data_IF_884796582074
#
_entry.id   IF_884796582074
#
_cell.length_a   1.000
_cell.length_b   1.000
_cell.length_c   1.000
_cell.angle_alpha   90.00
_cell.angle_beta   90.00
_cell.angle_gamma   90.00
#
_symmetry.space_group_name_H-M   'P 1'
#
loop_
_entity.id
_entity.type
_entity.pdbx_description
1 polymer ?
#
# COMPACT_ATOMS: atom_id res chain seq x y z
N UNK A 1 -6.97 -53.98 44.48
CA UNK A 1 -6.57 -53.04 43.44
C UNK A 1 -4.94 -53.33 42.30
N UNK A 2 -4.64 -53.97 42.59
CA UNK A 2 -3.16 -54.32 41.72
C UNK A 2 -3.72 -55.64 40.66
N UNK A 3 -5.05 -56.16 40.91
CA UNK A 3 -5.29 -57.57 40.55
C UNK A 3 -5.77 -56.62 39.23
N UNK A 4 -6.61 -55.72 38.86
CA UNK A 4 -7.16 -54.74 37.62
C UNK A 4 -5.97 -54.89 36.79
N UNK A 5 -5.04 -54.64 37.29
CA UNK A 5 -3.68 -53.81 35.93
C UNK A 5 -2.91 -55.06 35.94
N UNK A 6 -2.99 -56.42 35.74
CA UNK A 6 -2.55 -57.54 35.74
C UNK A 6 -3.13 -58.34 34.26
N UNK A 7 -4.13 -57.92 33.77
CA UNK A 7 -4.83 -58.36 32.54
C UNK A 7 -4.72 -57.91 31.18
N UNK A 8 -3.36 -57.43 30.92
CA UNK A 8 -3.01 -56.68 29.72
C UNK A 8 -1.76 -56.67 29.66
N UNK A 9 -0.89 -57.58 29.66
CA UNK A 9 0.77 -57.56 29.28
C UNK A 9 0.71 -57.82 27.37
N UNK A 10 0.85 -56.26 26.79
CA UNK A 10 0.72 -56.32 25.55
C UNK A 10 2.05 -56.74 25.36
N UNK A 11 2.39 -57.36 24.70
CA UNK A 11 3.24 -57.89 24.10
C UNK A 11 4.39 -56.46 23.13
N UNK A 12 5.47 -56.44 23.30
CA UNK A 12 6.56 -55.85 22.45
C UNK A 12 6.16 -55.49 21.10
N UNK A 13 5.77 -56.68 20.55
CA UNK A 13 5.45 -56.63 19.01
C UNK A 13 4.12 -56.00 19.16
N UNK A 14 3.49 -56.08 19.89
CA UNK A 14 2.29 -55.48 19.54
C UNK A 14 2.18 -54.10 19.94
N UNK A 15 3.15 -53.70 20.86
CA UNK A 15 2.96 -52.18 21.34
C UNK A 15 3.80 -51.93 20.23
N UNK A 16 5.01 -52.39 19.42
CA UNK A 16 5.46 -52.00 18.89
C UNK A 16 4.67 -51.84 16.84
N UNK A 17 3.60 -52.45 16.94
CA UNK A 17 3.04 -52.88 15.68
C UNK A 17 1.83 -51.45 15.72
N UNK A 18 1.32 -51.57 17.35
CA UNK A 18 -0.16 -50.35 17.70
C UNK A 18 1.17 -48.67 17.34
N UNK A 19 1.94 -48.61 17.69
CA UNK A 19 2.94 -47.22 17.48
C UNK A 19 2.79 -47.09 16.18
N UNK A 20 3.40 -47.80 15.31
CA UNK A 20 3.62 -47.82 14.10
C UNK A 20 2.91 -47.76 13.23
N UNK A 21 1.52 -48.28 13.33
CA UNK A 21 0.33 -47.80 12.95
C UNK A 21 -0.38 -46.41 13.41
N UNK A 22 -0.19 -45.95 14.59
CA UNK A 22 -0.73 -44.91 14.73
C UNK A 22 0.53 -43.26 14.35
N UNK A 23 1.46 -43.56 14.58
CA UNK A 23 2.47 -42.88 14.19
C UNK A 23 2.26 -42.93 11.97
N UNK A 24 2.26 -43.68 11.78
CA UNK A 24 1.93 -44.03 10.02
C UNK A 24 0.78 -43.07 9.83
N UNK A 25 -0.60 -43.49 10.60
CA UNK A 25 -2.14 -42.48 10.37
C UNK A 25 -1.81 -41.36 11.06
N UNK A 26 -1.08 -41.08 11.65
CA UNK A 26 -1.29 -39.26 12.45
C UNK A 26 -0.59 -38.70 11.16
N UNK A 27 1.01 -39.36 10.32
CA UNK A 27 2.12 -39.19 9.20
C UNK A 27 1.08 -38.91 7.96
N UNK A 28 -0.08 -39.58 8.01
CA UNK A 28 -0.49 -39.68 6.58
C UNK A 28 -1.89 -38.65 6.94
N UNK A 29 -2.27 -38.58 8.03
CA UNK A 29 -3.24 -37.58 8.40
C UNK A 29 -2.83 -35.81 7.84
N UNK A 30 -1.77 -36.03 8.80
CA UNK A 30 -0.45 -34.48 8.47
C UNK A 30 -0.20 -34.23 7.00
N UNK A 31 0.18 -35.64 6.35
CA UNK A 31 -0.06 -34.82 4.73
C UNK A 31 -1.01 -34.76 4.22
N UNK A 32 -2.22 -35.31 4.21
CA UNK A 32 -3.63 -35.07 3.49
C UNK A 32 -3.99 -33.39 4.12
N UNK A 33 -3.94 -33.30 5.20
CA UNK A 33 -4.20 -31.97 5.95
C UNK A 33 -3.15 -31.08 5.10
N UNK A 34 -1.70 -30.81 4.96
CA UNK A 34 -0.69 -30.48 3.98
C UNK A 34 -1.46 -30.18 2.67
N UNK A 35 -1.39 -31.25 1.83
CA UNK A 35 -1.53 -31.16 0.78
C UNK A 35 -3.10 -30.49 0.55
N UNK A 36 -3.98 -30.64 1.39
CA UNK A 36 -5.22 -29.67 1.09
C UNK A 36 -5.29 -28.90 1.32
N UNK A 37 -4.46 -27.91 2.29
CA UNK A 37 -4.61 -26.55 2.94
C UNK A 37 -3.40 -26.06 1.89
N UNK A 38 -2.52 -27.01 0.88
CA UNK A 38 -1.33 -26.21 -0.08
C UNK A 38 -2.66 -26.17 -0.96
N UNK A 39 -3.31 -26.67 -1.49
CA UNK A 39 -4.80 -26.51 -2.70
C UNK A 39 -5.52 -25.75 -2.60
N UNK A 40 -6.10 -25.52 -1.54
CA UNK A 40 -6.60 -24.27 -0.90
C UNK A 40 -6.03 -23.21 -0.80
N UNK A 41 -4.94 -22.53 -0.81
CA UNK A 41 -4.41 -21.63 -0.58
C UNK A 41 -3.42 -20.94 -2.00
N UNK A 42 -3.50 -22.15 -3.03
CA UNK A 42 -3.29 -22.09 -4.58
C UNK A 42 -4.47 -21.25 -5.30
N UNK A 43 -5.52 -22.03 -4.67
CA UNK A 43 -6.86 -21.62 -5.48
C UNK A 43 -7.36 -20.18 -4.71
N UNK A 44 -6.84 -19.72 -3.51
CA UNK A 44 -7.50 -18.30 -3.31
C UNK A 44 -6.23 -17.72 -4.21
N UNK A 45 -4.87 -17.71 -3.69
CA UNK A 45 -3.87 -17.06 -4.37
C UNK A 45 -4.36 -16.96 -6.01
N UNK A 46 -5.08 -18.10 -6.57
CA UNK A 46 -5.34 -17.67 -8.19
C UNK A 46 -6.54 -16.50 -8.20
N UNK A 47 -7.88 -16.63 -7.07
CA UNK A 47 -8.74 -15.63 -7.16
C UNK A 47 -8.03 -14.54 -7.20
N UNK A 48 -7.36 -14.23 -5.89
CA UNK A 48 -6.70 -12.44 -5.84
C UNK A 48 -6.15 -12.15 -7.03
N UNK A 49 -5.30 -13.00 -7.61
CA UNK A 49 -4.77 -12.59 -8.91
C UNK A 49 -6.10 -12.48 -10.21
N UNK A 50 -6.48 -13.09 -10.22
CA UNK A 50 -8.26 -13.09 -11.23
C UNK A 50 -8.20 -11.52 -11.07
N UNK A 51 -8.90 -11.45 -9.82
CA UNK A 51 -9.38 -9.83 -9.28
C UNK A 51 -8.37 -8.62 -9.63
N UNK A 52 -7.16 -9.24 -9.29
CA UNK A 52 -6.32 -7.60 -9.89
C UNK A 52 -5.98 -7.34 -11.55
N UNK A 53 -6.28 -8.81 -12.39
CA UNK A 53 -6.27 -8.97 -13.67
C UNK A 53 -7.32 -8.15 -13.64
N UNK A 54 -8.54 -8.25 -13.36
CA UNK A 54 -9.48 -8.21 -13.64
C UNK A 54 -9.83 -6.65 -13.54
N UNK A 55 -9.21 -6.18 -12.31
CA UNK A 55 -9.41 -4.57 -12.17
C UNK A 55 -8.21 -3.87 -12.62
N UNK A 56 -7.23 -4.19 -13.66
CA UNK A 56 -7.07 -3.48 -14.10
C UNK A 56 -7.37 -3.43 -15.66
N UNK A 57 -8.01 -4.27 -16.01
CA UNK A 57 -9.04 -4.73 -17.39
C UNK A 57 -9.76 -3.83 -17.29
N UNK A 58 -10.23 -3.38 -16.26
CA UNK A 58 -11.38 -2.46 -16.32
C UNK A 58 -10.86 -0.96 -16.24
N UNK A 59 -9.94 -0.81 -15.87
CA UNK A 59 -9.24 0.63 -15.63
C UNK A 59 -8.96 0.51 -16.82
N UNK A 60 -7.92 0.01 -17.91
CA UNK A 60 -7.68 0.25 -18.79
C UNK A 60 -8.36 0.54 -20.01
N UNK A 61 -9.54 -0.27 -19.44
CA UNK A 61 -11.18 0.04 -20.63
C UNK A 61 -11.74 1.57 -20.33
N UNK A 62 -11.34 1.78 -19.34
CA UNK A 62 -12.16 3.15 -18.68
C UNK A 62 -11.30 4.14 -19.34
N UNK A 63 -9.85 4.25 -19.57
CA UNK A 63 -8.92 4.94 -20.17
C UNK A 63 -8.95 5.17 -21.47
N UNK A 64 -9.18 4.19 -21.93
CA UNK A 64 -9.37 4.01 -23.37
C UNK A 64 -10.66 4.64 -24.31
N UNK A 65 -11.75 4.38 -23.23
CA UNK A 65 -12.83 5.22 -23.69
C UNK A 65 -12.61 6.39 -23.29
N UNK A 66 -12.12 7.44 -21.86
CA UNK A 66 -11.72 8.92 -21.85
C UNK A 66 -11.11 9.41 -23.13
N UNK A 67 -9.93 8.66 -23.17
CA UNK A 67 -9.28 8.93 -24.41
C UNK A 67 -10.02 9.45 -26.01
N UNK A 68 -10.64 8.54 -26.04
CA UNK A 68 -11.61 8.65 -27.45
C UNK A 68 -12.54 9.56 -27.15
N UNK A 69 -12.90 9.58 -25.71
CA UNK A 69 -13.73 11.01 -25.67
C UNK A 69 -13.13 12.52 -25.32
N UNK A 70 -11.99 12.30 -25.27
CA UNK A 70 -11.29 13.80 -24.98
C UNK A 70 -9.67 13.63 -25.13
N UNK A 71 -9.66 13.19 -27.16
CA UNK A 71 -8.36 13.02 -27.85
C UNK A 71 -7.48 14.20 -27.61
N UNK A 72 -7.61 15.33 -26.94
CA UNK A 72 -6.89 17.36 -26.75
C UNK A 72 -6.56 17.05 -25.57
N UNK A 73 -6.68 16.05 -24.39
CA UNK A 73 -5.78 16.03 -23.00
C UNK A 73 -4.48 15.73 -23.19
N UNK A 74 -3.81 16.59 -22.73
CA UNK A 74 -2.06 16.61 -22.37
C UNK A 74 -1.89 16.05 -21.39
N UNK A 75 -1.20 14.82 -21.62
CA UNK A 75 -1.70 14.05 -20.16
C UNK A 75 0.22 14.22 -19.90
N UNK A 76 1.10 14.51 -21.33
CA UNK A 76 2.92 14.77 -20.52
C UNK A 76 2.84 15.93 -19.98
N UNK A 77 2.17 16.93 -20.16
CA UNK A 77 2.14 18.11 -19.16
C UNK A 77 1.60 17.92 -18.03
N UNK A 78 0.40 17.06 -17.99
CA UNK A 78 0.10 16.88 -16.67
C UNK A 78 1.34 16.05 -15.85
N UNK A 79 1.79 15.03 -16.56
CA UNK A 79 2.52 14.01 -15.48
C UNK A 79 3.73 14.76 -15.31
N UNK A 80 4.21 16.09 -15.58
CA UNK A 80 5.30 17.15 -15.65
C UNK A 80 5.11 18.18 -14.50
N UNK A 81 3.58 18.37 -14.16
CA UNK A 81 3.57 18.96 -12.93
C UNK A 81 3.92 18.77 -12.00
N UNK A 82 4.53 19.58 -10.92
CA UNK A 82 4.58 18.92 -9.24
C UNK A 82 3.53 18.98 -8.42
N UNK A 83 3.17 18.99 -7.16
CA UNK A 83 1.67 18.62 -6.59
C UNK A 83 1.66 19.86 -6.34
N UNK A 84 2.08 20.57 -5.76
CA UNK A 84 0.88 22.17 -5.63
C UNK A 84 0.88 22.82 -6.81
N UNK A 85 2.22 22.52 -8.40
CA UNK A 85 1.08 23.54 -9.50
C UNK A 85 0.06 22.86 -9.85
N UNK A 86 -0.58 21.29 -9.60
CA UNK A 86 -1.36 20.39 -10.24
C UNK A 86 -2.72 20.51 -9.05
N UNK A 87 -2.14 21.13 -7.57
CA UNK A 87 -3.24 21.29 -6.85
C UNK A 87 -4.12 22.45 -6.86
N UNK A 88 -3.14 23.63 -7.11
CA UNK A 88 -3.58 25.08 -7.91
C UNK A 88 -4.03 25.26 -9.28
N UNK A 89 -3.75 24.58 -10.40
CA UNK A 89 -4.43 23.77 -11.40
C UNK A 89 -6.04 23.85 -11.51
N UNK A 90 -5.84 22.70 -10.38
CA UNK A 90 -7.65 22.25 -10.21
C UNK A 90 -8.25 22.88 -9.22
N UNK A 91 -7.61 23.27 -8.68
CA UNK A 91 -8.46 24.94 -7.64
C UNK A 91 -8.72 25.84 -9.03
N UNK A 92 -8.23 26.43 -9.41
CA UNK A 92 -8.53 27.38 -10.50
C UNK A 92 -9.26 26.80 -11.73
N UNK A 93 -9.74 25.45 -11.21
CA UNK A 93 -11.00 24.76 -12.87
C UNK A 93 -9.73 25.18 -14.05
N UNK A 94 -8.62 25.21 -13.86
CA UNK A 94 -7.59 25.23 -15.58
C UNK A 94 -7.41 23.81 -15.72
N UNK A 95 -7.68 22.69 -14.49
CA UNK A 95 -6.99 21.40 -14.96
C UNK A 95 -8.52 20.89 -14.46
N UNK A 96 -9.22 19.73 -15.30
CA UNK A 96 -10.65 18.92 -14.66
C UNK A 96 -9.94 17.78 -14.02
N UNK A 97 -10.31 17.14 -13.05
CA UNK A 97 -10.05 16.35 -12.27
C UNK A 97 -10.30 14.75 -12.63
N UNK A 98 -11.25 14.48 -13.46
CA UNK A 98 -11.35 13.81 -14.32
C UNK A 98 -9.75 13.84 -15.79
N UNK A 99 -9.24 14.87 -16.03
CA UNK A 99 -8.01 14.36 -16.69
C UNK A 99 -6.93 14.07 -16.36
N UNK A 100 -6.92 14.82 -14.98
CA UNK A 100 -5.70 14.38 -14.26
C UNK A 100 -5.72 13.14 -13.38
N UNK A 101 -7.03 12.52 -13.29
CA UNK A 101 -6.88 11.22 -12.83
C UNK A 101 -6.99 10.45 -14.02
N UNK A 102 -7.45 10.42 -15.29
CA UNK A 102 -7.17 9.43 -16.11
C UNK A 102 -5.63 9.62 -16.76
N UNK A 103 -4.99 10.68 -16.61
CA UNK A 103 -3.73 10.74 -17.26
C UNK A 103 -2.35 9.90 -15.85
N UNK A 104 -2.68 9.83 -14.52
CA UNK A 104 -2.03 9.06 -14.04
C UNK A 104 -2.90 7.88 -14.20
N UNK A 105 -4.06 7.44 -14.28
CA UNK A 105 -4.26 5.83 -14.43
C UNK A 105 -3.75 5.91 -15.36
N UNK A 106 -3.63 5.90 -16.81
CA UNK A 106 -3.04 5.60 -17.78
C UNK A 106 -1.62 5.36 -17.81
N UNK A 107 -1.07 6.64 -17.10
CA UNK A 107 0.69 5.94 -16.50
C UNK A 107 0.72 4.80 -15.45
N UNK A 108 -0.27 5.05 -14.33
CA UNK A 108 -0.07 3.81 -13.61
C UNK A 108 0.01 2.20 -14.52
N UNK A 109 -0.97 2.37 -15.48
CA UNK A 109 -0.79 1.02 -15.68
C UNK A 109 -0.13 1.08 -16.67
N UNK A 110 0.48 1.73 -17.67
CA UNK A 110 1.91 1.30 -18.32
C UNK A 110 3.23 1.03 -17.44
N UNK A 111 3.36 1.61 -16.03
CA UNK A 111 4.05 1.26 -15.28
C UNK A 111 4.02 -0.04 -14.34
N UNK A 112 2.79 -0.34 -14.08
CA UNK A 112 2.63 -1.62 -13.72
C UNK A 112 2.85 -2.70 -14.57
N UNK A 113 2.84 -2.49 -15.73
CA UNK A 113 2.81 -3.67 -16.79
C UNK A 113 4.64 -4.17 -16.93
N UNK A 114 5.29 -2.77 -16.35
CA UNK A 114 6.92 -3.22 -16.40
C UNK A 114 7.49 -3.43 -14.72
N UNK A 115 6.88 -3.10 -13.95
CA UNK A 115 7.24 -3.16 -12.47
C UNK A 115 6.41 -3.79 -11.70
N UNK A 116 5.13 -4.32 -12.45
CA UNK A 116 4.19 -5.22 -11.06
C UNK A 116 4.45 -4.41 -9.67
N UNK A 117 3.91 -3.41 -9.77
CA UNK A 117 3.86 -2.63 -8.30
C UNK A 117 2.60 -2.36 -7.82
N UNK A 118 1.35 -2.69 -8.79
CA UNK A 118 -0.38 -2.63 -8.22
C UNK A 118 -0.52 -3.83 -7.65
N UNK A 119 -1.46 -3.85 -6.35
CA UNK A 119 -2.00 -5.40 -6.31
C UNK A 119 -3.44 -5.51 -6.88
N UNK A 120 -3.94 -4.33 -6.91
CA UNK A 120 -5.55 -4.05 -7.08
C UNK A 120 -5.57 -2.61 -7.74
N UNK A 121 -6.43 -2.24 -8.51
CA UNK A 121 -7.56 -0.99 -9.14
C UNK A 121 -8.71 -0.76 -8.18
N UNK A 122 -8.42 0.37 -7.23
CA UNK A 122 -9.86 0.94 -6.49
C UNK A 122 -10.84 1.29 -7.47
N UNK A 123 -11.61 0.55 -7.95
CA UNK A 123 -12.71 0.90 -9.01
C UNK A 123 -13.38 2.07 -8.48
N UNK A 124 -13.99 1.92 -7.30
CA UNK A 124 -14.57 3.00 -6.47
C UNK A 124 -14.36 4.60 -6.53
N UNK A 125 -12.69 4.83 -7.36
CA UNK A 125 -12.29 6.12 -7.63
C UNK A 125 -12.88 6.41 -8.54
N UNK A 126 -13.43 5.57 -9.70
CA UNK A 126 -14.36 6.20 -10.94
C UNK A 126 -15.88 6.95 -10.36
N UNK A 127 -16.19 6.17 -9.46
CA UNK A 127 -17.51 6.91 -9.05
C UNK A 127 -17.31 8.15 -8.37
N UNK A 128 -16.04 7.99 -7.02
CA UNK A 128 -15.88 8.84 -6.68
C UNK A 128 -15.38 10.13 -7.79
N UNK A 129 -14.91 10.01 -8.30
CA UNK A 129 -14.68 11.42 -9.44
C UNK A 129 -15.64 12.26 -9.89
N UNK A 130 -17.01 11.34 -10.30
CA UNK A 130 -17.70 12.48 -10.69
C UNK A 130 -18.77 12.74 -9.52
N UNK A 131 -18.40 12.41 -7.85
CA UNK A 131 -19.31 13.18 -7.11
C UNK A 131 -17.90 14.32 -6.32
N UNK A 132 -16.85 14.47 -6.93
CA UNK A 132 -15.72 14.74 -6.23
C UNK A 132 -16.03 16.51 -6.46
N UNK A 133 -16.62 17.35 -7.20
CA UNK A 133 -16.88 18.69 -7.22
C UNK A 133 -17.36 19.03 -6.09
N UNK A 134 -18.30 18.59 -5.15
CA UNK A 134 -18.69 18.68 -3.79
C UNK A 134 -17.41 18.91 -2.37
N UNK A 135 -16.28 18.84 -2.87
CA UNK A 135 -14.95 17.98 -2.36
C UNK A 135 -13.76 19.30 -3.04
N UNK A 136 -14.23 20.69 -3.51
CA UNK A 136 -13.55 21.44 -4.46
C UNK A 136 -12.68 22.31 -3.34
N UNK A 137 -13.22 22.50 -1.94
CA UNK A 137 -12.52 23.17 -0.74
C UNK A 137 -11.38 22.42 -0.27
N UNK A 138 -10.82 20.97 -0.38
CA UNK A 138 -10.31 20.39 0.35
C UNK A 138 -8.55 20.75 -0.41
N UNK A 139 -7.97 20.41 -0.13
CA UNK A 139 -6.33 20.76 0.13
C UNK A 139 -5.52 19.60 -1.24
N UNK A 140 -6.12 18.56 -1.17
CA UNK A 140 -5.60 17.70 -2.14
C UNK A 140 -7.15 17.35 -3.47
N UNK A 141 -7.83 18.57 -3.59
CA UNK A 141 -8.96 18.10 -4.21
C UNK A 141 -8.37 17.94 -5.83
N UNK A 142 -9.04 16.36 -6.36
CA UNK A 142 -9.00 15.99 -7.77
C UNK A 142 -7.69 15.35 -7.99
N UNK A 143 -6.93 15.40 -6.46
CA UNK A 143 -5.34 14.55 -6.78
C UNK A 143 -5.62 12.99 -6.94
N UNK A 144 -5.19 12.32 -7.78
CA UNK A 144 -5.23 10.55 -7.76
C UNK A 144 -4.21 10.51 -6.90
N UNK A 145 -4.25 9.22 -5.94
CA UNK A 145 -3.22 8.89 -4.77
C UNK A 145 -2.86 7.53 -4.71
N UNK A 146 -1.89 6.83 -4.67
CA UNK A 146 -1.54 5.48 -4.29
C UNK A 146 -1.39 4.96 -2.72
N UNK A 147 -2.03 3.97 -2.40
CA UNK A 147 -2.12 3.49 -0.93
C UNK A 147 -1.14 2.07 -0.61
N UNK A 148 -0.72 1.75 0.29
CA UNK A 148 0.24 0.40 0.29
C UNK A 148 -1.03 -0.21 0.70
N UNK A 149 -0.83 -1.83 0.04
CA UNK A 149 -2.25 -2.63 0.36
C UNK A 149 -2.08 -2.95 1.79
N UNK A 150 -1.15 -2.94 2.81
CA UNK A 150 -1.73 -2.88 4.43
C UNK A 150 -2.82 -1.99 4.34
N UNK A 151 -2.79 -0.83 3.90
CA UNK A 151 -4.01 0.21 3.97
C UNK A 151 -5.12 -0.03 4.02
N UNK A 152 -6.37 -0.31 4.84
CA UNK A 152 -7.75 -0.20 4.82
C UNK A 152 -8.29 0.53 3.92
N UNK A 153 -8.79 -0.50 3.08
CA UNK A 153 -9.81 0.47 2.21
C UNK A 153 -11.02 -0.21 2.07
N UNK A 154 -12.36 0.04 1.96
CA UNK A 154 -13.48 -0.62 2.28
C UNK A 154 -13.60 -1.81 1.08
N UNK A 155 -14.47 -2.85 1.45
CA UNK A 155 -14.64 -3.65 0.72
C UNK A 155 -13.13 -4.39 -0.24
N UNK A 156 -12.09 -4.07 0.05
CA UNK A 156 -10.82 -4.50 -0.72
C UNK A 156 -10.00 -4.85 0.76
N UNK A 157 -9.46 -6.03 0.30
CA UNK A 157 -8.13 -7.15 1.43
C UNK A 157 -7.23 -6.29 1.79
N UNK A 158 -6.97 -6.58 2.97
CA UNK A 158 -5.05 -6.04 3.49
C UNK A 158 -4.37 -7.86 3.48
N UNK A 159 -4.01 -7.22 2.67
CA UNK A 159 -2.99 -9.01 2.14
C UNK A 159 -1.57 -9.40 3.15
N UNK A 160 -1.83 -8.05 3.14
CA UNK A 160 0.49 -7.92 3.61
C UNK A 160 0.93 -9.12 3.19
N UNK A 161 1.00 -9.59 2.17
CA UNK A 161 1.60 -10.52 1.21
C UNK A 161 1.22 -11.96 1.74
N UNK A 162 0.40 -12.25 2.49
CA UNK A 162 0.28 -13.66 3.34
C UNK A 162 -1.70 -14.30 3.00
N UNK A 163 -0.98 -15.69 2.75
CA UNK A 163 -2.80 -16.31 1.86
C UNK A 163 -3.78 -16.18 3.14
N UNK A 164 -3.35 -16.30 4.26
CA UNK A 164 -4.48 -16.01 5.43
C UNK A 164 -5.89 -14.83 5.20
N UNK A 165 -4.75 -13.66 5.40
CA UNK A 165 -5.57 -11.90 4.71
C UNK A 165 -6.33 -12.27 3.20
N UNK A 166 -6.52 -12.89 2.49
CA UNK A 166 -6.69 -12.75 1.40
C UNK A 166 -8.82 -13.54 1.54
N UNK A 167 -9.66 -12.99 0.58
CA UNK A 167 -10.96 -12.98 1.06
C UNK A 167 -11.45 -12.39 2.49
N UNK A 168 -10.66 -11.57 3.02
CA UNK A 168 -11.26 -10.73 4.05
C UNK A 168 -11.08 -9.29 3.83
N UNK A 169 -12.40 -8.71 3.00
CA UNK A 169 -12.50 -7.40 2.74
C UNK A 169 -12.83 -6.69 4.05
N UNK A 170 -11.98 -5.57 4.24
CA UNK A 170 -11.87 -4.41 5.10
C UNK A 170 -13.65 -3.69 5.09
N UNK A 171 -13.94 -3.72 6.16
CA UNK A 171 -15.37 -3.23 6.66
C UNK A 171 -15.67 -1.99 6.48
N UNK A 172 -14.62 -1.34 6.60
CA UNK A 172 -14.45 0.48 6.20
C UNK A 172 -12.72 0.99 5.89
N UNK A 173 -13.10 2.03 5.22
CA UNK A 173 -11.35 2.79 5.45
C UNK A 173 -10.86 3.37 6.57
N UNK A 174 -9.96 2.94 6.28
CA UNK A 174 -8.73 3.75 7.68
C UNK A 174 -8.88 5.26 7.73
N UNK A 175 -8.80 5.51 9.15
CA UNK A 175 -9.01 6.95 9.16
C UNK A 175 -8.36 8.11 8.44
N UNK A 176 -6.95 7.63 8.06
CA UNK A 176 -6.00 8.31 6.92
C UNK A 176 -6.89 8.33 5.93
N UNK A 177 -7.42 7.32 5.27
CA UNK A 177 -8.19 7.01 3.86
C UNK A 177 -9.34 8.06 3.82
N UNK A 178 -9.91 7.53 5.38
CA UNK A 178 -11.00 9.01 5.06
C UNK A 178 -10.71 10.80 5.51
N UNK A 179 -10.02 10.84 5.89
CA UNK A 179 -9.14 12.88 6.28
C UNK A 179 -8.79 12.59 4.54
N UNK A 180 -8.15 11.81 3.79
CA UNK A 180 -7.49 12.00 2.80
C UNK A 180 -8.50 12.47 1.53
N UNK A 181 -9.97 11.09 1.09
CA UNK A 181 -11.36 11.45 0.66
C UNK A 181 -11.63 12.88 0.80
N UNK A 182 -11.62 13.34 2.64
CA UNK A 182 -12.50 14.61 2.80
C UNK A 182 -11.58 16.00 2.26
N UNK A 183 -10.52 15.11 2.27
CA UNK A 183 -9.65 16.34 1.58
C UNK A 183 -9.86 16.11 0.17
N UNK A 184 -10.79 15.36 -0.42
CA UNK A 184 -10.64 15.53 -1.88
C UNK A 184 -9.73 14.73 -2.38
N UNK A 185 -8.99 14.77 -2.21
CA UNK A 185 -7.85 13.38 -2.75
C UNK A 185 -8.64 12.07 -3.21
N UNK A 186 -8.22 11.09 -4.28
CA UNK A 186 -8.71 10.06 -4.96
C UNK A 186 -7.83 9.03 -4.52
N UNK A 187 -7.97 8.39 -3.48
CA UNK A 187 -7.35 6.57 -3.50
C UNK A 187 -7.59 5.93 -4.89
N UNK A 188 -6.82 5.46 -5.78
CA UNK A 188 -7.00 4.76 -6.91
C UNK A 188 -6.34 3.34 -6.93
N UNK A 189 -5.40 3.24 -6.15
CA UNK A 189 -4.78 1.77 -6.36
C UNK A 189 -4.28 1.59 -5.07
N UNK A 190 -3.85 0.56 -4.85
CA UNK A 190 -3.61 -0.59 -3.83
C UNK A 190 -1.86 -0.64 -4.17
N UNK A 191 -0.95 -0.40 -3.68
CA UNK A 191 0.60 -0.93 -4.30
C UNK A 191 1.17 -2.13 -3.55
N UNK A 192 2.13 -2.86 -3.80
CA UNK A 192 2.05 -4.12 -3.85
C UNK A 192 3.60 -4.25 -2.55
N UNK A 193 3.92 -5.15 -1.52
CA UNK A 193 4.66 -5.23 -0.54
C UNK A 193 5.05 -6.31 -0.61
N UNK A 194 6.10 -6.77 0.34
CA UNK A 194 6.74 -8.00 0.84
C UNK A 194 6.04 -8.84 1.50
N UNK A 195 6.01 -10.06 1.35
CA UNK A 195 5.19 -11.07 2.30
C UNK A 195 5.67 -10.45 3.89
N UNK A 196 4.62 -10.62 4.54
CA UNK A 196 4.13 -9.82 5.98
C UNK A 196 5.49 -8.68 6.67
N UNK A 197 5.36 -7.84 5.28
CA UNK A 197 6.10 -6.51 5.85
C UNK A 197 7.61 -6.29 6.46
N UNK A 198 7.77 -7.93 6.40
CA UNK A 198 9.21 -8.01 7.56
C UNK A 198 10.46 -8.21 6.30
N UNK A 199 10.57 -7.24 5.67
CA UNK A 199 11.67 -7.10 4.57
C UNK A 199 11.57 -5.91 3.79
N UNK A 200 13.09 -5.24 3.35
CA UNK A 200 13.71 -4.13 2.94
C UNK A 200 13.68 -4.70 1.24
N UNK A 201 12.96 -5.98 0.68
CA UNK A 201 12.39 -6.37 -0.49
C UNK A 201 11.04 -6.19 -0.92
N UNK A 202 10.67 -6.18 -2.20
CA UNK A 202 9.22 -6.50 -2.52
C UNK A 202 8.77 -7.62 -3.13
N UNK A 203 8.74 -8.65 -2.58
CA UNK A 203 8.21 -9.87 -3.09
C UNK A 203 7.02 -10.84 -2.23
N UNK A 204 5.87 -11.89 -3.12
CA UNK A 204 5.06 -12.26 -1.72
C UNK A 204 4.73 -13.10 -3.06
N UNK A 205 3.69 -14.21 -2.15
CA UNK A 205 3.72 -15.30 -2.99
C UNK A 205 1.94 -15.39 -3.86
N UNK A 206 1.35 -14.06 -3.81
CA UNK A 206 0.33 -13.72 -4.28
C UNK A 206 0.30 -13.02 -5.63
N UNK A 207 1.34 -11.58 -5.24
CA UNK A 207 1.78 -10.52 -5.84
C UNK A 207 2.35 -11.28 -7.14
N UNK A 208 3.38 -11.60 -6.73
CA UNK A 208 4.99 -11.69 -6.92
C UNK A 208 6.30 -10.37 -6.76
N UNK A 209 7.00 -10.42 -7.86
CA UNK A 209 8.24 -9.83 -7.55
C UNK A 209 8.03 -7.99 -8.01
N UNK A 210 7.87 -6.92 -7.15
CA UNK A 210 8.11 -5.55 -8.11
C UNK A 210 9.69 -5.27 -7.85
N UNK A 211 9.31 -4.82 -9.33
CA UNK A 211 10.91 -4.15 -10.12
C UNK A 211 11.02 -2.48 -9.81
N UNK A 212 12.46 -2.48 -9.64
CA UNK A 212 13.04 -0.79 -9.43
C UNK A 212 12.76 0.23 -10.99
N UNK A 213 12.28 0.56 -10.91
CA UNK A 213 12.14 1.75 -11.99
C UNK A 213 12.95 2.46 -13.01
N UNK A 214 14.06 2.39 -11.84
CA UNK A 214 15.51 2.99 -12.68
C UNK A 214 16.22 1.58 -13.34
N UNK A 215 16.51 0.65 -12.89
CA UNK A 215 17.23 -0.86 -12.99
C UNK A 215 16.24 -2.25 -13.13
N UNK A 216 15.53 -2.53 -14.06
CA UNK A 216 14.75 -4.05 -13.16
C UNK A 216 15.68 -4.88 -12.52
N UNK A 217 17.03 -5.21 -12.91
CA UNK A 217 17.40 -5.41 -12.39
C UNK A 217 18.08 -5.62 -10.18
N UNK A 218 17.40 -4.70 -10.19
CA UNK A 218 17.27 -4.12 -8.84
C UNK A 218 15.90 -3.80 -7.74
N UNK A 219 16.20 -4.39 -6.66
CA UNK A 219 15.41 -4.37 -5.59
C UNK A 219 14.43 -3.02 -5.89
N UNK A 220 13.53 -2.19 -5.43
CA UNK A 220 12.60 -1.41 -5.42
C UNK A 220 12.46 -0.62 -3.91
N UNK A 221 12.81 -1.61 -3.15
CA UNK A 221 13.10 -1.36 -1.57
C UNK A 221 11.78 -1.64 -1.00
N UNK A 222 11.77 -1.79 0.21
CA UNK A 222 10.91 -2.42 1.28
C UNK A 222 10.64 -1.81 2.39
N UNK A 223 9.50 -1.49 3.55
CA UNK A 223 8.11 -2.56 2.49
C UNK A 223 7.20 -2.43 2.27
N UNK A 224 7.47 -0.83 1.44
CA UNK A 224 6.75 0.19 0.69
C UNK A 224 6.96 0.27 -0.71
N UNK A 225 7.37 -0.88 -1.40
CA UNK A 225 8.03 -0.92 -2.22
C UNK A 225 7.01 -0.66 -3.99
N UNK A 226 6.24 -1.21 -3.80
CA UNK A 226 5.19 -1.44 -4.83
C UNK A 226 5.13 0.45 -4.86
N UNK A 227 4.57 1.94 -3.80
CA UNK A 227 4.54 3.08 -3.43
C UNK A 227 5.53 3.48 -4.16
N UNK A 228 7.12 3.11 -4.11
CA UNK A 228 8.57 3.74 -4.08
C UNK A 228 8.71 3.45 -5.75
N UNK A 229 8.53 1.90 -6.28
CA UNK A 229 8.09 1.83 -7.81
C UNK A 229 7.66 2.51 -8.68
N UNK A 230 5.77 2.58 -7.82
CA UNK A 230 4.97 3.27 -8.57
C UNK A 230 5.05 4.68 -9.30
N UNK A 231 5.66 5.85 -8.11
CA UNK A 231 5.91 7.14 -8.06
C UNK A 231 7.01 6.93 -8.47
N UNK A 232 7.95 6.12 -8.37
CA UNK A 232 9.71 6.63 -8.77
C UNK A 232 9.62 6.34 -10.36
N UNK A 233 8.20 5.60 -10.94
CA UNK A 233 7.71 5.27 -12.49
C UNK A 233 6.88 6.69 -12.99
N UNK A 234 6.25 7.11 -12.19
CA UNK A 234 5.12 8.56 -12.34
C UNK A 234 3.74 8.25 -12.45
N UNK A 235 3.58 6.91 -11.74
CA UNK A 235 2.23 6.32 -12.07
C UNK A 235 1.47 7.17 -10.83
N UNK A 236 2.33 7.31 -9.79
CA UNK A 236 1.73 7.93 -9.16
C UNK A 236 2.05 9.49 -8.21
N UNK A 237 1.49 10.82 -8.26
CA UNK A 237 2.28 12.01 -7.62
C UNK A 237 2.48 11.70 -6.20
N UNK A 238 1.76 11.03 -5.45
CA UNK A 238 1.71 11.23 -3.83
C UNK A 238 1.03 9.75 -3.29
N UNK A 239 1.82 9.06 -3.09
CA UNK A 239 1.53 7.86 -2.17
C UNK A 239 1.53 7.95 -0.65
N UNK A 240 0.74 6.83 0.02
CA UNK A 240 0.62 6.85 1.40
C UNK A 240 1.48 5.11 1.67
N UNK A 241 2.38 5.19 2.66
CA UNK A 241 3.34 3.46 2.99
C UNK A 241 3.12 4.01 4.60
N UNK A 242 4.07 3.03 4.79
CA UNK A 242 4.42 2.64 6.41
C UNK A 242 5.62 2.27 6.52
N UNK A 243 6.49 2.46 7.79
CA UNK A 243 7.58 2.53 7.99
C UNK A 243 7.54 2.27 10.03
N UNK A 244 8.60 1.32 9.89
CA UNK A 244 8.63 1.10 11.45
C UNK A 244 10.37 1.17 11.68
N UNK A 245 10.93 0.27 9.96
CA UNK A 245 12.40 -0.41 10.36
C UNK A 245 13.06 0.99 8.66
N UNK A 246 12.02 1.93 8.59
CA UNK A 246 12.75 2.26 7.51
C UNK A 246 12.41 2.07 5.88
N UNK A 247 10.61 1.07 6.18
CA UNK A 247 9.57 0.66 5.01
C UNK A 247 9.18 2.31 3.58
N UNK A 248 9.40 2.93 4.54
CA UNK A 248 9.04 4.46 3.64
C UNK A 248 10.79 4.94 3.04
N UNK A 249 11.70 4.97 3.89
CA UNK A 249 12.73 5.92 3.59
C UNK A 249 13.73 4.57 2.37
N UNK A 250 13.81 3.32 2.66
CA UNK A 250 14.30 2.38 1.38
C UNK A 250 14.03 2.62 0.41
N UNK A 251 12.32 2.18 0.24
CA UNK A 251 12.25 2.35 -1.41
C UNK A 251 12.10 3.87 -1.55
N UNK A 252 12.30 4.75 -0.79
CA UNK A 252 12.08 6.28 -1.35
C UNK A 252 13.72 6.17 -1.80
N UNK A 253 14.47 6.08 -1.14
CA UNK A 253 15.91 5.85 -1.69
C UNK A 253 16.10 4.81 -2.91
N UNK A 254 16.17 4.01 -3.11
CA UNK A 254 16.19 3.00 -3.91
C UNK A 254 15.30 3.39 -5.41
N UNK A 255 14.49 4.00 -5.53
CA UNK A 255 13.74 4.04 -6.75
C UNK A 255 13.94 6.08 -7.10
N UNK A 256 14.72 6.59 -6.03
CA UNK A 256 14.94 7.76 -5.72
C UNK A 256 13.84 9.29 -6.06
N UNK A 257 12.71 8.72 -4.70
CA UNK A 257 11.64 9.64 -4.55
C UNK A 257 11.70 10.31 -3.07
N UNK A 258 11.04 11.32 -3.00
CA UNK A 258 11.14 11.37 -1.34
C UNK A 258 9.95 11.13 -0.87
N UNK A 259 9.98 10.52 0.53
CA UNK A 259 9.64 9.90 1.86
C UNK A 259 10.12 10.33 2.82
N UNK A 260 8.98 10.88 3.69
CA UNK A 260 9.04 11.49 4.94
C UNK A 260 8.25 10.44 6.28
N UNK A 261 8.66 10.29 6.97
CA UNK A 261 8.69 9.69 8.56
C UNK A 261 8.29 10.53 9.28
N UNK A 262 7.22 10.67 9.51
CA UNK A 262 6.66 11.06 10.49
C UNK A 262 7.36 10.75 12.00
N UNK A 263 7.32 11.94 13.25
CA UNK A 263 7.37 11.42 14.82
C UNK A 263 6.13 10.34 15.02
N UNK A 264 6.01 9.34 15.89
CA UNK A 264 5.19 8.13 16.02
C UNK A 264 3.98 8.67 16.98
N UNK A 265 2.96 8.49 16.37
CA UNK A 265 1.43 8.47 17.02
C UNK A 265 0.93 10.42 15.71
N UNK A 266 1.96 10.56 15.41
CA UNK A 266 1.29 12.31 14.72
C UNK A 266 0.39 11.58 13.44
N UNK A 267 0.51 10.86 12.79
CA UNK A 267 -0.44 10.50 12.24
C UNK A 267 -1.02 9.06 12.69
N UNK A 268 -2.70 9.04 12.53
CA UNK A 268 -3.43 7.99 13.23
C UNK A 268 -3.78 7.38 12.07
N UNK A 269 -2.87 6.15 11.66
CA UNK A 269 -3.80 4.80 11.09
C UNK A 269 -4.48 3.87 11.64
N UNK A 270 -5.44 4.14 12.59
CA UNK A 270 -6.70 3.24 13.40
C UNK A 270 -7.52 2.05 12.37
N UNK A 271 -7.21 1.23 12.88
CA UNK A 271 -7.92 -0.22 11.87
C UNK A 271 -7.20 -0.40 11.10
N UNK A 272 -5.67 -1.48 11.17
CA UNK A 272 -4.53 -1.39 10.11
C UNK A 272 -5.00 -2.95 11.02
N UNK A 273 -5.66 -4.10 10.25
CA UNK A 273 -5.61 -5.41 11.09
C UNK A 273 -4.81 -5.95 11.33
N UNK A 274 -4.45 -5.66 12.79
CA UNK A 274 -3.67 -6.66 13.79
C UNK A 274 -4.25 -7.12 14.59
N UNK A 275 -5.10 -8.06 14.36
CA UNK A 275 -6.06 -8.72 15.07
C UNK A 275 -6.07 -9.90 15.54
N UNK A 276 -5.07 -10.87 14.88
CA UNK A 276 -4.25 -12.11 15.16
C UNK A 276 -2.58 -12.84 15.15
N UNK A 277 -2.35 -11.96 14.13
CA UNK A 277 -0.88 -12.70 14.42
C UNK A 277 0.14 -11.88 15.05
N UNK A 278 0.35 -10.64 15.62
CA UNK A 278 1.46 -10.17 16.29
C UNK A 278 0.83 -10.65 17.12
N UNK A 279 -0.65 -10.00 17.84
CA UNK A 279 -1.06 -10.89 19.77
C UNK A 279 -0.90 -12.03 19.22
N UNK A 280 -0.63 -13.00 19.38
CA UNK A 280 -0.59 -14.68 18.84
C UNK A 280 1.14 -14.64 19.78
N UNK A 281 2.10 -14.05 19.08
CA UNK A 281 3.53 -13.36 19.11
C UNK A 281 4.01 -12.44 20.52
N UNK A 282 2.89 -12.14 21.53
CA UNK A 282 2.81 -11.69 22.40
C UNK A 282 3.35 -10.33 21.86
N UNK A 283 3.80 -9.57 21.29
CA UNK A 283 4.18 -8.28 20.26
C UNK A 283 3.02 -7.36 19.93
N UNK A 284 2.57 -6.75 21.48
CA UNK A 284 1.39 -5.80 21.65
C UNK A 284 2.65 -4.31 21.47
N UNK A 285 3.32 -4.11 19.97
CA UNK A 285 3.26 -2.79 20.03
C UNK A 285 2.37 -1.97 19.33
N UNK A 286 1.72 -0.76 19.70
CA UNK A 286 0.97 0.25 18.74
C UNK A 286 2.33 0.74 17.87
N UNK A 287 2.25 0.49 17.02
CA UNK A 287 3.66 1.06 15.91
C UNK A 287 2.80 0.88 14.51
N UNK A 288 1.53 1.63 14.37
CA UNK A 288 1.38 1.49 12.55
C UNK A 288 0.70 3.62 12.02
N UNK A 289 1.97 3.64 11.33
CA UNK A 289 2.03 4.87 10.61
C UNK A 289 1.56 5.08 9.31
N UNK A 290 0.57 5.87 8.22
CA UNK A 290 0.07 5.96 7.04
C UNK A 290 1.09 6.98 7.12
N UNK A 291 1.59 7.50 6.25
CA UNK A 291 2.92 8.87 5.61
C UNK A 291 2.91 8.76 4.19
N UNK A 292 3.35 10.06 3.92
CA UNK A 292 3.14 10.55 2.33
C UNK A 292 4.07 10.07 1.81
N UNK A 293 4.51 9.77 0.68
CA UNK A 293 5.81 9.88 -0.22
C UNK A 293 5.23 10.62 -1.48
N UNK A 294 6.37 11.39 -2.23
CA UNK A 294 6.29 12.34 -3.45
C UNK A 294 7.10 12.49 -4.11
N UNK A 295 6.39 12.58 -5.75
CA UNK A 295 7.76 12.69 -6.12
C UNK A 295 8.39 14.50 -6.77
N UNK A 296 9.64 14.69 -6.66
CA UNK A 296 10.09 15.55 -7.09
C UNK A 296 11.09 15.31 -8.26
N UNK A 297 10.51 15.79 -9.07
CA UNK A 297 11.04 16.02 -10.74
C UNK A 297 12.05 17.30 -11.01
N UNK A 298 13.12 16.74 -11.57
CA UNK A 298 14.42 17.58 -11.41
C UNK A 298 15.42 17.32 -10.44
N UNK A 299 16.78 16.36 -10.26
CA UNK A 299 17.76 16.76 -9.87
C UNK A 299 18.31 17.63 -10.56
N UNK A 300 18.06 18.79 -10.26
CA UNK A 300 19.19 19.47 -10.51
C UNK A 300 18.45 20.68 -10.07
N UNK A 301 19.36 21.77 -9.32
CA UNK A 301 19.03 22.63 -8.17
C UNK A 301 17.76 22.97 -7.27
N UNK A 302 18.00 22.40 -5.40
CA UNK A 302 17.26 23.52 -4.60
C UNK A 302 15.43 23.64 -4.74
N UNK A 303 15.77 22.72 -4.64
CA UNK A 303 14.05 23.50 -3.13
C UNK A 303 13.65 22.01 -2.37
N UNK A 304 14.22 21.87 -1.27
CA UNK A 304 13.68 20.91 0.02
C UNK A 304 12.30 21.52 0.19
N UNK A 305 10.85 20.62 0.47
CA UNK A 305 9.58 21.17 0.27
C UNK A 305 9.43 21.02 2.18
N UNK A 306 9.68 22.82 2.13
CA UNK A 306 9.59 23.50 3.75
C UNK A 306 7.66 23.33 4.34
N UNK A 307 7.51 22.73 4.67
CA UNK A 307 6.59 22.78 5.57
C UNK A 307 6.35 24.16 6.60
N UNK A 308 6.29 25.18 6.04
CA UNK A 308 6.58 26.26 6.57
C UNK A 308 5.65 26.18 7.88
N UNK A 309 5.36 26.28 9.09
CA UNK A 309 4.75 26.89 10.31
C UNK A 309 3.72 27.72 9.81
N UNK A 310 2.40 26.97 10.06
CA UNK A 310 0.90 28.20 10.06
C UNK A 310 0.62 27.82 11.34
N UNK A 311 0.92 28.70 12.91
CA UNK A 311 0.40 28.97 13.78
C UNK A 311 -0.05 30.88 14.13
N UNK A 312 -1.49 31.11 13.36
CA UNK A 312 -2.02 32.07 13.93
C UNK A 312 -2.93 31.97 15.49
N UNK A 313 -2.36 32.22 16.33
CA UNK A 313 -2.53 32.37 17.65
C UNK A 313 -1.93 33.55 18.71
N UNK A 314 -3.21 34.81 18.61
CA UNK A 314 -2.82 35.76 19.13
C UNK A 314 -2.17 35.31 20.38
N UNK A 315 -1.47 36.52 21.23
CA UNK A 315 -0.76 36.48 22.52
C UNK A 315 0.16 37.89 22.61
N UNK A 316 -0.19 38.79 23.25
CA UNK A 316 1.01 40.00 23.63
C UNK A 316 1.62 39.88 24.54
N UNK A 317 2.90 40.37 24.05
CA UNK A 317 4.48 40.73 24.40
C UNK A 317 5.61 41.30 23.74
N UNK A 318 5.58 42.50 24.58
CA UNK A 318 6.45 43.68 23.71
C UNK A 318 7.61 43.43 23.34
N UNK A 319 8.73 43.86 22.69
CA UNK A 319 9.86 43.73 21.62
C UNK A 319 11.68 43.41 22.55
N UNK A 320 12.40 42.55 22.11
CA UNK A 320 13.56 43.24 22.25
C UNK A 320 14.40 42.47 20.96
N UNK A 321 14.94 43.91 20.46
CA UNK A 321 15.96 43.66 19.55
C UNK A 321 17.32 42.74 20.07
N UNK A 322 17.80 42.23 19.04
CA UNK A 322 19.28 42.05 19.05
C UNK A 322 19.97 41.01 17.90
N UNK A 323 20.50 41.23 16.73
CA UNK A 323 21.87 41.41 15.65
C UNK A 323 21.41 39.70 15.41
N UNK A 324 22.15 40.65 13.97
CA UNK A 324 22.30 39.23 12.61
C UNK A 324 23.59 38.79 13.10
N UNK A 325 23.83 37.72 11.97
CA UNK A 325 25.19 37.28 11.88
C UNK A 325 25.21 35.99 10.95
N UNK A 326 26.15 36.21 10.12
CA UNK A 326 26.10 36.06 8.42
C UNK A 326 27.11 34.47 8.90
N UNK A 327 27.02 33.88 7.33
CA UNK A 327 28.31 32.83 7.27
C UNK A 327 28.47 31.29 7.98
N UNK A 328 28.83 30.42 7.36
CA UNK A 328 29.09 30.02 5.77
C UNK A 328 28.27 29.34 5.18
#
# INVERSE_FOLDING_TARGET
MEEFLQTVSVDKRTASLVTTAACGLGALLVLVRSVSSRRAAKEKIQRARTRRTESLHRAEQAVLRYRQSHPSTDSALILSLSLSELTKRLQEDSLSPEEVFYSYMEKTLNVHKKLNCCTEILLESLDQLKTIGSKKKGLLYGVPISIKDNIAYKDHDCTCGVVINLEQPAQGDSVIVKVLKKQGAIPFVKTNLPQALLSYDCSNPIYGQTLNPRNPQKTSGGSSGGEGALIGGGGSILGIGSDIGGSIRIPASFCGICGFKPTAGRLRCFRQFYGSLLQRLGLTFPLYHAQFTGATTHLQRSKVCAFSHWTHGQGRGQPGSVYAGSSL
#
